data_IF_054800559936
#
_entry.id   IF_054800559936
#
_cell.length_a   1.000
_cell.length_b   1.000
_cell.length_c   1.000
_cell.angle_alpha   90.00
_cell.angle_beta   90.00
_cell.angle_gamma   90.00
#
_symmetry.space_group_name_H-M   'P 1'
#
loop_
_entity.id
_entity.type
_entity.pdbx_description
1 polymer ?
#
# COMPACT_ATOMS: atom_id res chain seq x y z
N UNK A 1 -12.23 11.38 -19.79
CA UNK A 1 -11.35 11.10 -19.35
C UNK A 1 -11.75 11.35 -17.69
N UNK A 2 -12.28 10.54 -16.87
CA UNK A 2 -12.30 10.78 -15.62
C UNK A 2 -10.90 10.65 -15.20
N UNK A 3 -10.54 12.11 -14.26
CA UNK A 3 -9.04 12.74 -13.43
C UNK A 3 -8.30 11.81 -13.46
N UNK A 4 -7.48 11.30 -13.44
CA UNK A 4 -6.56 10.19 -13.06
C UNK A 4 -5.80 10.60 -11.49
N UNK A 5 -6.56 12.22 -11.07
CA UNK A 5 -5.92 12.91 -10.19
C UNK A 5 -7.03 12.94 -8.86
N UNK A 6 -8.11 11.94 -9.00
CA UNK A 6 -9.04 12.56 -7.93
C UNK A 6 -8.66 11.58 -6.75
N UNK A 7 -8.78 11.45 -5.91
CA UNK A 7 -8.77 10.95 -4.65
C UNK A 7 -10.16 10.19 -4.44
N UNK A 8 -10.04 8.09 -4.66
CA UNK A 8 -10.63 7.59 -4.44
C UNK A 8 -10.79 6.79 -3.30
N UNK A 9 -12.04 6.72 -2.33
CA UNK A 9 -12.01 6.26 -0.80
C UNK A 9 -12.47 4.40 -1.68
N UNK A 10 -11.64 3.67 -1.08
CA UNK A 10 -12.73 2.12 -0.89
C UNK A 10 -12.49 1.53 0.18
N UNK A 11 -13.83 0.67 0.48
CA UNK A 11 -14.14 0.00 2.34
C UNK A 11 -12.81 -0.87 2.15
N UNK A 12 -12.52 -0.91 3.63
CA UNK A 12 -11.74 -2.15 3.97
C UNK A 12 -12.45 -2.92 4.69
N UNK A 13 -13.22 -4.30 3.96
CA UNK A 13 -13.54 -5.31 4.23
C UNK A 13 -14.79 -4.84 4.82
N UNK A 14 -15.27 -6.01 5.79
CA UNK A 14 -16.48 -5.47 6.52
C UNK A 14 -16.34 -4.37 7.89
N UNK A 15 -15.36 -3.71 7.75
CA UNK A 15 -14.81 -2.75 8.67
C UNK A 15 -15.43 -1.08 8.82
N UNK A 16 -15.22 -0.23 9.35
CA UNK A 16 -15.43 0.84 9.13
C UNK A 16 -14.30 2.21 8.86
N UNK A 17 -13.41 1.25 8.59
CA UNK A 17 -12.22 2.32 7.74
C UNK A 17 -12.43 2.13 6.50
N UNK A 18 -12.19 3.55 5.98
CA UNK A 18 -12.14 3.64 4.50
C UNK A 18 -10.98 3.89 4.07
N UNK A 19 -10.18 3.64 2.93
CA UNK A 19 -8.52 3.89 2.19
C UNK A 19 -8.84 4.49 1.02
N UNK A 20 -7.51 5.40 0.73
CA UNK A 20 -7.74 6.18 -0.08
C UNK A 20 -6.87 5.63 -0.99
N UNK A 21 -6.38 6.03 -2.13
CA UNK A 21 -5.47 5.47 -3.25
C UNK A 21 -4.37 6.95 -3.05
N UNK A 22 -4.22 7.67 -2.16
CA UNK A 22 -3.27 8.72 -1.81
C UNK A 22 -2.82 8.00 0.06
N UNK A 23 -3.50 6.67 -0.11
CA UNK A 23 -2.93 6.06 1.38
C UNK A 23 -3.51 6.90 2.59
N UNK A 24 -4.25 7.30 2.91
CA UNK A 24 -5.32 8.08 3.93
C UNK A 24 -5.98 7.41 4.17
N UNK A 25 -6.31 7.17 5.77
CA UNK A 25 -7.07 6.26 6.18
C UNK A 25 -7.92 6.73 7.37
N UNK A 26 -9.75 6.50 6.99
CA UNK A 26 -10.32 7.75 7.46
C UNK A 26 -11.43 6.46 8.37
N UNK A 27 -11.66 6.82 9.75
CA UNK A 27 -12.78 5.79 10.80
C UNK A 27 -13.68 6.68 10.49
N UNK A 28 -15.17 5.97 9.54
CA UNK A 28 -16.21 6.32 9.97
C UNK A 28 -17.52 6.31 11.00
N UNK A 29 -16.63 5.52 11.96
CA UNK A 29 -17.12 5.48 12.82
C UNK A 29 -16.99 6.42 14.37
N UNK A 30 -15.51 6.91 14.07
CA UNK A 30 -15.10 8.14 14.77
C UNK A 30 -15.30 9.37 14.38
N UNK A 31 -15.40 9.61 13.06
CA UNK A 31 -15.15 10.64 12.24
C UNK A 31 -13.87 11.21 12.03
N UNK A 32 -12.47 10.02 12.11
CA UNK A 32 -11.16 10.79 12.34
C UNK A 32 -10.29 9.91 10.87
N UNK A 33 -9.29 10.80 10.91
CA UNK A 33 -8.04 10.20 9.65
C UNK A 33 -7.31 9.63 11.35
N UNK A 34 -6.53 8.35 10.64
CA UNK A 34 -5.63 7.57 12.09
C UNK A 34 -4.60 8.63 10.75
N UNK A 35 -3.81 8.59 12.05
CA UNK A 35 -2.44 9.25 11.80
C UNK A 35 -1.85 7.48 11.82
N UNK A 36 -0.53 7.67 10.73
CA UNK A 36 0.04 6.27 10.41
C UNK A 36 1.45 6.70 10.55
N UNK A 37 2.05 5.92 11.36
CA UNK A 37 3.05 6.08 11.73
C UNK A 37 4.52 4.79 11.26
N UNK A 38 5.54 5.26 11.45
CA UNK A 38 6.59 4.94 10.79
C UNK A 38 6.81 3.28 11.75
N UNK A 39 6.84 2.02 11.49
CA UNK A 39 7.78 0.97 12.53
C UNK A 39 9.31 0.99 12.16
N UNK A 40 10.01 0.18 13.53
CA UNK A 40 11.61 0.36 13.28
C UNK A 40 12.39 0.02 11.67
N UNK A 41 11.58 -0.03 10.72
CA UNK A 41 11.73 -0.67 9.74
C UNK A 41 11.18 0.82 8.65
N UNK A 42 10.45 1.59 9.03
CA UNK A 42 10.38 2.56 8.13
C UNK A 42 9.32 3.00 7.56
N UNK A 43 8.88 2.03 7.54
CA UNK A 43 7.46 1.35 6.62
C UNK A 43 6.00 1.82 7.84
N UNK A 44 5.44 2.67 6.98
CA UNK A 44 4.51 3.66 7.63
C UNK A 44 3.32 2.46 7.92
N UNK A 45 2.45 2.18 9.04
CA UNK A 45 1.28 1.49 9.69
C UNK A 45 0.65 2.10 10.78
N UNK A 46 -0.68 1.28 10.30
CA UNK A 46 -2.06 1.75 11.19
C UNK A 46 -2.21 0.87 12.77
N UNK A 47 -2.68 1.29 13.27
CA UNK A 47 -4.14 -0.09 14.46
C UNK A 47 -5.01 0.05 13.51
N UNK A 48 -6.03 -1.15 13.24
CA UNK A 48 -7.58 -1.35 12.92
C UNK A 48 -7.85 -1.92 14.10
N UNK A 49 -9.07 -1.19 14.94
CA UNK A 49 -9.67 -1.94 15.66
C UNK A 49 -11.13 -2.01 15.18
N UNK A 50 -11.38 -3.65 15.21
CA UNK A 50 -12.79 -4.23 14.43
C UNK A 50 -13.00 -5.51 15.47
N UNK A 51 -13.95 -4.98 16.06
CA UNK A 51 -15.03 -6.31 16.98
C UNK A 51 -14.10 -6.96 18.08
N UNK A 52 -13.97 -5.63 18.88
CA UNK A 52 -12.93 -6.07 19.87
C UNK A 52 -11.68 -6.64 19.73
N UNK A 53 -10.74 -6.43 18.75
CA UNK A 53 -9.49 -7.19 18.21
C UNK A 53 -8.89 -5.76 18.03
N UNK A 54 -7.41 -5.34 17.87
CA UNK A 54 -6.51 -4.39 17.23
C UNK A 54 -5.54 -5.18 16.39
N UNK A 55 -5.34 -5.25 14.78
CA UNK A 55 -4.19 -5.75 14.33
C UNK A 55 -3.60 -4.28 13.70
N UNK A 56 -2.06 -3.70 13.68
CA UNK A 56 -1.42 -3.60 12.95
C UNK A 56 -1.11 -3.75 11.63
N UNK A 57 -1.49 -3.22 10.65
CA UNK A 57 -1.41 -3.93 9.24
C UNK A 57 -0.48 -2.41 8.57
N UNK A 58 0.59 -2.48 7.86
CA UNK A 58 1.10 -1.82 6.81
C UNK A 58 -0.12 -1.02 5.71
N UNK A 59 0.31 0.37 5.76
CA UNK A 59 -0.91 1.77 4.87
C UNK A 59 -0.16 1.24 2.93
N UNK A 60 1.28 0.81 3.02
CA UNK A 60 1.36 0.70 1.50
C UNK A 60 0.22 -0.85 0.99
N UNK A 61 0.25 -1.91 1.97
CA UNK A 61 -0.60 -3.46 1.54
C UNK A 61 -1.92 -2.82 1.63
N UNK A 62 -2.68 -2.07 2.41
CA UNK A 62 -4.24 -1.82 2.69
C UNK A 62 -4.42 -0.91 0.80
N UNK A 63 -3.47 -0.30 0.78
CA UNK A 63 -3.56 0.67 -0.91
C UNK A 63 -3.50 -0.27 -1.51
N UNK A 64 -2.42 -1.36 -1.91
CA UNK A 64 -2.35 -1.98 -2.79
C UNK A 64 -3.23 -3.02 -2.96
N UNK A 65 -3.84 -3.64 -1.87
CA UNK A 65 -4.62 -4.45 -1.97
C UNK A 65 -6.00 -4.53 -2.56
N UNK A 66 -6.16 -2.66 -1.88
CA UNK A 66 -7.74 -2.37 -2.48
C UNK A 66 -7.83 -2.05 -3.95
N UNK A 67 -6.91 -1.55 -4.45
CA UNK A 67 -6.78 -0.56 -5.54
C UNK A 67 -5.66 -1.43 -6.81
N UNK A 68 -4.44 -2.14 -6.39
CA UNK A 68 -4.18 -3.23 -7.71
C UNK A 68 -4.43 -4.18 -7.59
N UNK A 69 -4.89 -5.23 -8.72
CA UNK A 69 -5.16 -6.43 -8.57
C UNK A 69 -3.89 -7.24 -8.28
N UNK A 70 -3.77 -8.26 -7.74
CA UNK A 70 -2.33 -8.73 -7.15
C UNK A 70 -2.19 -10.06 -8.29
N UNK A 71 -1.32 -10.25 -8.78
CA UNK A 71 -0.95 -10.72 -9.17
C UNK A 71 -0.49 -12.46 -8.63
N UNK A 72 -0.65 -13.46 -9.37
CA UNK A 72 0.02 -14.77 -8.97
C UNK A 72 0.89 -14.91 -8.38
N UNK A 73 1.46 -15.50 -7.11
CA UNK A 73 2.48 -15.41 -6.46
C UNK A 73 3.57 -14.45 -6.39
N UNK A 74 2.99 -12.90 -6.47
CA UNK A 74 3.24 -12.03 -6.27
C UNK A 74 2.93 -11.51 -4.21
N UNK A 75 3.59 -11.38 -3.92
CA UNK A 75 3.10 -11.10 -2.26
C UNK A 75 3.38 -10.05 -1.43
N UNK A 76 4.92 -9.19 -2.15
CA UNK A 76 5.33 -7.70 -1.26
C UNK A 76 4.39 -7.12 -2.20
N UNK A 77 4.85 -5.66 -1.82
CA UNK A 77 4.53 -4.32 -2.33
C UNK A 77 6.01 -3.61 -2.08
N UNK A 78 6.23 -3.02 -3.55
CA UNK A 78 7.42 -2.19 -3.41
C UNK A 78 6.87 -1.04 -3.69
N UNK A 79 7.93 0.54 -3.27
CA UNK A 79 7.76 1.52 -3.61
C UNK A 79 8.27 2.13 -4.97
N UNK A 80 8.11 2.41 -5.91
CA UNK A 80 8.30 2.83 -7.21
C UNK A 80 9.60 3.80 -7.39
N UNK A 81 9.19 4.88 -6.48
CA UNK A 81 10.14 5.64 -5.71
C UNK A 81 11.40 5.12 -5.39
N UNK A 82 11.43 4.62 -4.33
CA UNK A 82 11.92 4.05 -3.27
C UNK A 82 11.74 4.87 -2.06
N UNK A 83 10.77 5.45 -2.07
CA UNK A 83 10.44 6.10 -1.17
C UNK A 83 9.48 5.28 -0.27
N UNK A 84 9.33 4.86 0.75
CA UNK A 84 8.67 3.86 1.65
C UNK A 84 7.47 5.13 2.55
N UNK A 85 7.42 6.06 2.26
CA UNK A 85 6.71 6.73 3.15
C UNK A 85 5.55 7.91 1.93
N UNK A 86 5.75 7.53 0.55
CA UNK A 86 5.07 7.57 -0.32
C UNK A 86 3.97 6.69 -0.79
N UNK A 87 2.81 6.28 0.10
CA UNK A 87 2.20 4.93 -0.35
C UNK A 87 0.82 5.51 -1.05
N UNK A 88 1.19 6.23 -2.38
CA UNK A 88 -0.06 6.61 -3.55
C UNK A 88 0.01 5.29 -3.87
N UNK A 89 -1.28 4.78 -4.74
CA UNK A 89 -1.18 3.98 -5.41
C UNK A 89 -0.73 4.07 -6.53
N UNK A 90 -0.37 5.11 -7.20
CA UNK A 90 0.65 5.31 -8.01
C UNK A 90 2.12 5.09 -8.39
N UNK A 91 2.54 5.09 -6.99
CA UNK A 91 4.10 4.38 -6.40
C UNK A 91 3.47 3.01 -5.95
N UNK A 92 3.15 2.40 -5.99
CA UNK A 92 3.15 0.96 -5.21
C UNK A 92 2.61 -0.15 -6.20
N UNK A 93 3.69 -0.86 -6.29
CA UNK A 93 3.64 -2.46 -6.92
C UNK A 93 3.08 -3.81 -5.99
N UNK A 94 2.24 -4.80 -6.80
CA UNK A 94 3.26 -6.16 -6.26
C UNK A 94 4.55 -6.78 -6.82
N UNK A 95 4.99 -7.09 -6.30
CA UNK A 95 6.23 -8.17 -6.57
C UNK A 95 6.42 -9.17 -6.19
N UNK A 96 7.57 -10.34 -6.83
CA UNK A 96 7.77 -11.21 -5.80
C UNK A 96 8.79 -11.28 -5.14
N UNK A 97 8.82 -11.82 -3.71
CA UNK A 97 10.07 -12.24 -3.03
C UNK A 97 11.10 -12.09 -3.61
N UNK A 98 11.91 -12.45 -4.82
CA UNK A 98 13.21 -12.44 -5.06
C UNK A 98 13.25 -11.10 -6.04
N UNK A 99 11.91 -10.33 -6.56
CA UNK A 99 11.93 -9.16 -7.35
C UNK A 99 12.28 -8.30 -6.14
N UNK A 100 11.76 -8.33 -4.66
CA UNK A 100 12.06 -7.11 -4.10
C UNK A 100 13.44 -7.22 -3.41
N UNK A 101 13.76 -8.39 -3.15
CA UNK A 101 15.62 -8.32 -2.50
C UNK A 101 16.46 -7.87 -3.78
N UNK A 102 15.78 -8.25 -5.22
CA UNK A 102 16.76 -8.06 -5.99
C UNK A 102 16.67 -6.00 -6.49
N UNK A 103 15.70 -5.39 -6.57
CA UNK A 103 15.21 -3.90 -6.64
C UNK A 103 15.58 -3.52 -5.09
N UNK A 104 15.59 -3.90 -4.00
CA UNK A 104 16.18 -3.22 -2.66
C UNK A 104 18.02 -3.32 -2.94
N UNK A 105 18.43 -4.10 -3.69
CA UNK A 105 19.59 -4.18 -3.62
C UNK A 105 20.42 -3.88 -4.99
N UNK A 106 19.68 -3.27 -5.90
CA UNK A 106 20.31 -2.58 -7.16
C UNK A 106 19.66 -1.02 -7.70
N UNK A 107 18.42 -1.13 -6.93
CA UNK A 107 17.57 -0.05 -7.87
C UNK A 107 17.34 0.17 -9.05
N UNK A 108 17.09 -0.93 -9.69
CA UNK A 108 16.39 -1.50 -10.90
C UNK A 108 15.56 -1.95 -11.05
N UNK A 109 14.17 -1.92 -11.39
CA UNK A 109 13.34 -1.68 -11.92
C UNK A 109 13.00 -2.67 -12.30
N UNK A 110 11.91 -3.74 -12.53
CA UNK A 110 11.93 -4.58 -13.96
C UNK A 110 11.04 -3.73 -15.21
N UNK A 111 10.53 -3.06 -14.78
CA UNK A 111 10.07 -1.99 -16.31
C UNK A 111 10.94 -0.95 -16.92
N UNK A 112 12.26 -1.05 -16.65
CA UNK A 112 13.37 -0.51 -16.97
C UNK A 112 14.34 -1.49 -17.20
N UNK A 113 13.91 -2.59 -17.29
CA UNK A 113 15.02 -3.70 -17.51
C UNK A 113 14.21 -4.63 -18.98
N UNK A 114 14.79 -4.26 -20.13
CA UNK A 114 14.25 -5.11 -21.00
C UNK A 114 14.45 -6.63 -21.88
N UNK A 115 14.43 -7.41 -19.97
CA UNK A 115 14.59 -8.65 -20.19
C UNK A 115 13.36 -9.47 -20.28
N UNK A 116 13.32 -10.47 -21.10
CA UNK A 116 12.48 -11.44 -20.90
C UNK A 116 12.51 -12.39 -20.38
N UNK A 117 11.39 -12.68 -19.32
CA UNK A 117 11.10 -13.89 -18.51
C UNK A 117 12.07 -15.47 -19.11
#
# INVERSE_FOLDING_TARGET
MPNKNAEIWRPYKNTNYLISNYGRIYNKKTDKYLAANPSSSGYLKVNLHHKGTVKTVSVSRLVAALFIERPKFKNWVHHIDGNILNNKVSNLMWVSGVDNKYFEKTGIEPEKSNLPF
#
